data_IF_638687324757
#
_entry.id   IF_638687324757
#
_cell.length_a   1.000
_cell.length_b   1.000
_cell.length_c   1.000
_cell.angle_alpha   90.00
_cell.angle_beta   90.00
_cell.angle_gamma   90.00
#
_symmetry.space_group_name_H-M   'P 1'
#
loop_
_entity.id
_entity.type
_entity.pdbx_description
1 polymer ?
#
# COMPACT_ATOMS: atom_id res chain seq x y z
N UNK A 1 29.59 1.72 -58.46
CA UNK A 1 29.41 0.53 -56.96
C UNK A 1 28.38 0.77 -56.26
N UNK A 2 27.15 0.34 -56.92
CA UNK A 2 25.97 1.03 -56.58
C UNK A 2 25.63 -0.24 -55.44
N UNK A 3 25.07 -0.10 -54.13
CA UNK A 3 24.93 -1.27 -53.14
C UNK A 3 22.97 -1.48 -53.88
N UNK A 4 22.66 -2.52 -53.43
CA UNK A 4 21.12 -3.00 -54.16
C UNK A 4 20.31 -2.90 -52.41
N UNK A 5 20.00 -2.18 -51.69
CA UNK A 5 19.42 -2.10 -50.57
C UNK A 5 18.24 -0.39 -50.45
N UNK A 6 17.19 -0.63 -51.44
CA UNK A 6 15.65 0.07 -50.61
C UNK A 6 15.07 -0.49 -51.02
N UNK A 7 14.42 -2.23 -50.78
CA UNK A 7 12.84 -2.78 -50.28
C UNK A 7 12.30 -3.41 -49.75
N UNK A 8 13.29 -3.87 -48.64
CA UNK A 8 13.05 -4.04 -46.84
C UNK A 8 12.32 -2.88 -45.79
N UNK A 9 12.70 -1.84 -46.29
CA UNK A 9 12.25 -0.82 -45.11
C UNK A 9 10.51 -0.54 -45.68
N UNK A 10 9.96 -0.19 -46.90
CA UNK A 10 8.45 -0.18 -46.51
C UNK A 10 7.52 -1.05 -46.33
N UNK A 11 8.23 -2.71 -46.34
CA UNK A 11 7.38 -3.97 -45.46
C UNK A 11 7.14 -3.85 -44.29
N UNK A 12 8.49 -3.56 -43.57
CA UNK A 12 8.45 -2.97 -42.02
C UNK A 12 7.18 -1.94 -41.24
N UNK A 13 6.61 -1.09 -42.28
CA UNK A 13 5.92 -0.23 -41.75
C UNK A 13 4.47 -0.72 -42.26
N UNK A 14 4.19 -1.56 -43.05
CA UNK A 14 2.91 -2.05 -43.35
C UNK A 14 2.13 -3.40 -42.27
N UNK A 15 3.32 -3.63 -41.63
CA UNK A 15 3.02 -5.03 -40.45
C UNK A 15 2.52 -4.57 -39.24
N UNK A 16 2.63 -3.30 -38.86
CA UNK A 16 2.52 -2.46 -37.70
C UNK A 16 0.95 -2.00 -36.96
N UNK A 17 0.27 -2.02 -38.36
CA UNK A 17 -1.26 -1.95 -37.72
C UNK A 17 -2.26 -3.62 -37.08
N UNK A 18 -1.75 -4.45 -37.49
CA UNK A 18 -2.32 -5.96 -37.19
C UNK A 18 -2.22 -6.28 -35.84
N UNK A 19 -1.21 -5.75 -35.30
CA UNK A 19 -0.82 -6.46 -34.49
C UNK A 19 -1.25 -5.58 -32.54
N UNK A 20 -2.09 -4.17 -32.81
CA UNK A 20 -2.80 -3.12 -32.24
C UNK A 20 -3.88 -3.00 -32.02
N UNK A 21 -4.97 -3.46 -32.04
CA UNK A 21 -6.54 -3.88 -31.64
C UNK A 21 -6.57 -4.83 -31.27
N UNK A 22 -6.53 -5.83 -30.08
CA UNK A 22 -7.09 -6.55 -29.25
C UNK A 22 -8.09 -5.53 -28.25
N UNK A 23 -9.19 -5.35 -28.55
CA UNK A 23 -10.20 -4.85 -28.51
C UNK A 23 -10.92 -5.33 -27.37
N UNK A 24 -10.55 -5.32 -26.33
CA UNK A 24 -10.94 -5.92 -25.17
C UNK A 24 -12.54 -5.07 -24.83
N UNK A 25 -13.91 -6.20 -25.12
CA UNK A 25 -14.86 -5.57 -25.04
C UNK A 25 -15.21 -6.01 -23.76
N UNK A 26 -15.40 -4.59 -23.07
CA UNK A 26 -15.74 -4.24 -21.41
C UNK A 26 -17.38 -4.51 -21.13
N UNK A 27 -17.65 -6.03 -21.15
CA UNK A 27 -18.95 -6.00 -20.81
C UNK A 27 -19.36 -5.54 -19.33
N UNK A 28 -20.54 -4.98 -19.48
CA UNK A 28 -21.05 -4.50 -18.66
C UNK A 28 -20.65 -4.97 -17.38
N UNK A 29 -20.59 -4.82 -16.03
CA UNK A 29 -20.76 -5.81 -15.10
C UNK A 29 -21.95 -5.83 -14.39
N UNK A 30 -23.39 -6.37 -14.18
CA UNK A 30 -24.17 -6.24 -13.62
C UNK A 30 -24.47 -5.48 -12.16
N UNK A 31 -25.22 -4.68 -12.14
CA UNK A 31 -24.92 -3.99 -10.84
C UNK A 31 -25.56 -4.45 -9.58
N UNK A 32 -26.49 -6.13 -9.60
CA UNK A 32 -26.30 -6.66 -8.57
C UNK A 32 -25.41 -7.70 -8.46
N UNK A 33 -24.28 -7.80 -9.19
CA UNK A 33 -22.99 -8.55 -8.58
C UNK A 33 -22.03 -8.35 -7.37
N UNK A 34 -22.25 -9.50 -6.80
CA UNK A 34 -21.21 -9.14 -5.29
C UNK A 34 -20.11 -9.86 -5.38
N UNK A 35 -18.87 -9.23 -5.14
CA UNK A 35 -17.55 -9.61 -5.29
C UNK A 35 -17.11 -9.86 -3.43
N UNK A 36 -16.14 -10.40 -3.30
CA UNK A 36 -15.97 -10.70 -1.76
C UNK A 36 -14.37 -10.77 -1.39
N UNK A 37 -13.78 -10.06 -0.77
CA UNK A 37 -12.84 -9.62 -0.10
C UNK A 37 -12.23 -10.25 1.40
N UNK A 38 -11.39 -11.39 1.51
CA UNK A 38 -10.61 -12.20 2.35
C UNK A 38 -9.55 -11.45 3.09
N UNK A 39 -9.94 -10.81 4.35
CA UNK A 39 -8.52 -10.20 4.61
C UNK A 39 -7.18 -11.28 5.60
N UNK A 40 -6.37 -11.23 5.33
CA UNK A 40 -5.58 -12.01 6.02
C UNK A 40 -4.26 -11.04 6.30
N UNK A 41 -3.97 -11.04 7.40
CA UNK A 41 -3.13 -10.24 8.35
C UNK A 41 -2.04 -10.95 9.22
N UNK A 42 -0.62 -10.35 9.32
CA UNK A 42 0.35 -11.35 10.36
C UNK A 42 -0.28 -10.44 12.21
N UNK A 43 -0.95 -10.14 12.38
CA UNK A 43 -1.34 -9.22 13.63
C UNK A 43 -2.46 -9.66 14.15
N UNK A 44 -2.80 -9.82 15.25
CA UNK A 44 -4.50 -9.96 15.62
C UNK A 44 -4.91 -8.24 16.61
N UNK A 45 -6.41 -8.32 16.60
CA UNK A 45 -6.85 -6.92 16.89
C UNK A 45 -6.81 -5.41 16.28
N UNK A 46 -6.44 -5.26 15.12
CA UNK A 46 -6.00 -4.55 14.10
C UNK A 46 -7.32 -4.04 13.45
N UNK A 47 -7.58 -2.74 14.03
CA UNK A 47 -9.12 -2.18 12.83
C UNK A 47 -9.08 -2.40 11.50
N UNK A 48 -9.37 -2.52 10.66
CA UNK A 48 -9.57 -3.29 9.24
C UNK A 48 -10.60 -1.71 8.60
N UNK A 49 -10.01 -0.69 7.55
CA UNK A 49 -10.98 -0.26 6.84
C UNK A 49 -10.77 -0.41 5.98
N UNK A 50 -11.97 -0.84 5.20
CA UNK A 50 -11.81 -0.40 3.23
C UNK A 50 -13.14 0.24 2.74
N UNK A 51 -12.32 1.23 1.61
CA UNK A 51 -12.85 2.41 1.40
C UNK A 51 -13.35 3.65 2.54
N UNK A 52 -12.09 3.97 3.31
CA UNK A 52 -12.30 4.56 4.71
C UNK A 52 -13.03 4.11 5.65
N UNK A 53 -14.17 2.99 5.13
CA UNK A 53 -15.20 2.82 6.48
C UNK A 53 -14.89 1.68 7.08
N UNK A 54 -15.00 1.42 8.47
CA UNK A 54 -14.44 0.32 9.45
C UNK A 54 -15.36 -1.32 9.30
N UNK A 55 -14.40 -1.78 9.15
CA UNK A 55 -15.64 -3.16 8.43
C UNK A 55 -15.56 -4.05 9.89
N UNK A 56 -13.67 -3.93 10.61
CA UNK A 56 -14.11 -4.66 11.67
C UNK A 56 -12.48 -5.22 12.81
N UNK A 57 -12.69 -6.10 13.29
CA UNK A 57 -11.31 -6.20 13.67
C UNK A 57 -10.42 -7.55 13.39
N UNK A 58 -9.03 -7.68 13.09
CA UNK A 58 -8.57 -8.90 12.61
C UNK A 58 -8.69 -9.94 13.94
N UNK A 59 -8.64 -10.96 13.49
CA UNK A 59 -9.26 -12.05 12.61
C UNK A 59 -10.23 -11.72 11.73
N UNK A 60 -10.52 -12.00 10.56
CA UNK A 60 -11.81 -11.65 9.74
C UNK A 60 -12.44 -12.57 8.88
N UNK A 61 -12.83 -13.79 10.06
CA UNK A 61 -13.06 -14.85 9.41
C UNK A 61 -14.08 -14.99 7.98
N UNK A 62 -15.43 -13.95 8.04
CA UNK A 62 -15.79 -14.39 6.82
C UNK A 62 -15.45 -13.28 5.93
N UNK A 63 -15.89 -13.56 4.53
CA UNK A 63 -15.20 -12.85 3.06
C UNK A 63 -16.08 -11.71 3.21
N UNK A 64 -15.72 -10.31 3.32
CA UNK A 64 -16.31 -9.14 3.43
C UNK A 64 -16.97 -9.08 1.50
N UNK A 65 -18.75 -9.08 1.50
CA UNK A 65 -19.26 -8.55 0.43
C UNK A 65 -19.16 -7.43 -0.27
N UNK A 66 -18.09 -7.13 -1.49
CA UNK A 66 -18.24 -6.16 -1.95
C UNK A 66 -18.75 -5.87 -3.43
N UNK A 67 -19.39 -4.28 -3.63
CA UNK A 67 -18.88 -4.47 -4.77
C UNK A 67 -18.17 -4.47 -6.48
N UNK A 68 -18.00 -5.01 -6.95
CA UNK A 68 -17.36 -4.99 -7.96
C UNK A 68 -16.20 -4.01 -8.49
N UNK A 69 -14.51 -3.82 -8.33
CA UNK A 69 -13.90 -2.67 -8.66
C UNK A 69 -12.96 -2.81 -7.97
N UNK A 70 -11.94 -1.45 -7.83
CA UNK A 70 -11.01 -1.27 -6.80
C UNK A 70 -11.63 -0.69 -5.95
N UNK A 71 -11.18 -1.32 -4.65
CA UNK A 71 -11.13 -1.17 -3.33
C UNK A 71 -9.73 -0.86 -2.62
N UNK A 72 -10.11 0.12 -1.95
CA UNK A 72 -8.65 0.63 -0.68
C UNK A 72 -8.83 -0.46 0.43
N UNK A 73 -7.74 -1.09 1.01
CA UNK A 73 -8.01 -1.67 2.16
C UNK A 73 -6.38 -1.20 3.02
N UNK A 74 -6.87 -1.14 4.21
CA UNK A 74 -5.65 -0.36 5.29
C UNK A 74 -6.28 -0.94 6.59
N UNK A 75 -4.85 -0.77 7.82
CA UNK A 75 -5.55 -0.94 9.02
C UNK A 75 -4.63 0.45 9.70
N UNK A 76 -4.78 1.64 9.01
CA UNK A 76 -4.66 3.05 9.58
C UNK A 76 -6.22 3.45 9.20
N UNK A 77 -6.71 3.96 10.57
CA UNK A 77 -7.91 5.20 11.02
C UNK A 77 -7.93 6.29 9.75
N UNK A 78 -8.58 6.27 9.17
CA UNK A 78 -8.76 7.41 8.45
C UNK A 78 -8.21 8.76 8.67
N UNK A 79 -8.88 8.82 9.66
CA UNK A 79 -9.27 10.37 10.76
C UNK A 79 -7.57 10.60 11.24
N UNK A 80 -6.50 9.53 11.47
CA UNK A 80 -5.37 9.47 11.81
C UNK A 80 -4.19 9.96 10.52
N UNK A 81 -4.79 9.72 9.49
CA UNK A 81 -4.00 10.06 8.42
C UNK A 81 -3.57 11.55 8.28
N UNK A 82 -5.27 12.51 8.87
CA UNK A 82 -4.58 13.83 8.39
C UNK A 82 -3.49 14.45 9.89
N UNK A 83 -3.80 13.86 10.90
CA UNK A 83 -2.54 13.88 12.16
C UNK A 83 -1.44 13.53 11.76
N UNK A 84 -0.92 12.22 11.46
CA UNK A 84 0.28 12.18 10.24
C UNK A 84 0.75 13.36 9.89
N UNK A 85 0.17 13.76 8.74
CA UNK A 85 0.72 14.38 7.79
C UNK A 85 0.92 15.65 8.63
N UNK A 86 0.37 16.33 9.51
CA UNK A 86 0.85 17.47 10.31
C UNK A 86 1.42 17.63 11.62
N UNK A 87 2.18 16.31 11.68
CA UNK A 87 3.10 16.00 13.09
C UNK A 87 4.74 15.60 12.47
N UNK A 88 4.41 14.23 11.07
CA UNK A 88 5.65 13.64 10.53
C UNK A 88 5.51 14.33 9.62
N UNK A 89 6.93 14.01 8.71
CA UNK A 89 7.95 14.41 7.30
C UNK A 89 7.15 13.94 6.31
N UNK A 90 6.60 14.46 4.77
CA UNK A 90 5.60 14.08 3.96
C UNK A 90 6.47 12.49 3.95
N UNK A 91 7.64 12.37 3.36
CA UNK A 91 8.42 11.20 3.28
C UNK A 91 8.68 9.84 4.26
N UNK A 92 8.21 9.95 5.28
CA UNK A 92 7.46 9.13 6.38
C UNK A 92 6.09 8.98 6.21
N UNK A 93 5.13 9.78 6.03
CA UNK A 93 3.66 9.68 5.58
C UNK A 93 3.51 8.88 4.50
N UNK A 94 3.86 9.16 3.44
CA UNK A 94 4.17 8.34 2.42
C UNK A 94 4.66 6.74 2.41
N UNK A 95 6.13 6.85 3.36
CA UNK A 95 5.99 5.32 3.18
C UNK A 95 5.38 4.76 4.17
N UNK A 96 4.96 5.05 5.15
CA UNK A 96 3.47 4.51 5.86
C UNK A 96 2.65 4.09 5.00
N UNK A 97 1.80 4.85 4.37
CA UNK A 97 0.84 5.35 3.47
C UNK A 97 0.92 3.83 2.47
N UNK A 98 2.02 3.99 1.80
CA UNK A 98 2.60 2.64 0.74
C UNK A 98 2.73 1.86 1.44
N UNK A 99 2.84 1.32 2.71
CA UNK A 99 2.81 0.16 3.34
C UNK A 99 1.60 -0.80 3.64
N UNK A 100 0.70 0.42 4.25
CA UNK A 100 -0.54 0.29 5.04
C UNK A 100 -1.49 0.09 3.94
N UNK A 101 -1.50 0.85 2.67
CA UNK A 101 -2.85 0.85 1.60
C UNK A 101 -2.49 0.11 0.91
N UNK A 102 -3.40 -1.05 0.62
CA UNK A 102 -3.49 -1.89 -0.47
C UNK A 102 -4.91 -1.44 -1.53
N UNK A 103 -4.35 -1.70 -2.58
CA UNK A 103 -5.32 -1.39 -3.70
C UNK A 103 -5.58 -2.59 -4.00
N UNK A 104 -7.01 -2.90 -4.53
CA UNK A 104 -7.02 -4.52 -4.86
C UNK A 104 -8.06 -4.54 -5.89
N UNK A 105 -8.23 -4.92 -6.53
CA UNK A 105 -9.53 -5.08 -7.67
C UNK A 105 -10.37 -6.91 -7.04
N UNK A 106 -11.67 -6.32 -6.60
CA UNK A 106 -12.76 -7.38 -6.53
C UNK A 106 -13.43 -7.61 -7.99
N UNK A 107 -13.02 -8.79 -8.44
CA UNK A 107 -14.21 -9.61 -9.58
C UNK A 107 -15.55 -9.94 -9.35
N UNK A 108 -16.49 -9.92 -9.88
CA UNK A 108 -17.79 -10.32 -9.85
C UNK A 108 -17.64 -11.74 -9.28
N UNK A 109 -18.46 -12.24 -8.52
CA UNK A 109 -18.82 -13.49 -7.87
C UNK A 109 -17.39 -14.36 -7.37
N UNK A 110 -16.06 -13.49 -7.40
CA UNK A 110 -15.00 -14.25 -7.24
C UNK A 110 -14.70 -13.43 -5.67
N UNK A 111 -13.47 -14.50 -5.08
CA UNK A 111 -13.00 -13.81 -3.65
C UNK A 111 -11.43 -13.48 -4.05
N UNK A 112 -11.27 -12.26 -3.50
CA UNK A 112 -9.93 -11.76 -3.54
C UNK A 112 -9.48 -11.70 -2.91
N UNK A 113 -8.05 -12.16 -2.05
CA UNK A 113 -7.57 -12.43 -0.79
C UNK A 113 -6.22 -11.25 -0.88
N UNK A 114 -6.44 -10.35 0.48
CA UNK A 114 -5.36 -9.38 0.69
C UNK A 114 -4.58 -9.73 2.07
N UNK A 115 -3.30 -9.18 1.72
CA UNK A 115 -2.07 -9.88 2.82
C UNK A 115 -1.89 -8.92 3.30
N UNK A 116 -1.89 -8.01 4.65
CA UNK A 116 -1.65 -7.06 5.36
C UNK A 116 -0.67 -7.01 6.58
N UNK A 117 0.72 -6.41 6.56
CA UNK A 117 1.81 -6.84 7.37
C UNK A 117 1.74 -5.54 8.39
N UNK A 118 1.74 -5.43 9.46
CA UNK A 118 2.00 -5.54 10.20
C UNK A 118 3.38 -4.96 11.60
N UNK A 119 3.12 -6.42 11.67
CA UNK A 119 4.76 -7.08 12.53
C UNK A 119 6.10 -6.41 12.16
N UNK A 120 6.42 -6.20 10.61
CA UNK A 120 7.38 -5.61 10.35
C UNK A 120 7.72 -4.15 10.58
N UNK A 121 6.45 -3.40 11.11
CA UNK A 121 6.45 -1.92 10.67
C UNK A 121 6.53 -1.71 12.28
N UNK A 122 5.82 -2.53 13.35
CA UNK A 122 5.68 -2.41 14.52
C UNK A 122 7.23 -2.62 15.54
N UNK A 123 7.67 -3.64 14.47
CA UNK A 123 9.47 -3.66 14.78
C UNK A 123 10.10 -2.63 14.67
N UNK A 124 10.26 -1.89 13.76
CA UNK A 124 10.83 -0.67 13.51
C UNK A 124 10.66 0.56 14.86
N UNK A 125 9.24 0.57 14.97
CA UNK A 125 8.50 1.52 15.66
C UNK A 125 9.23 1.17 17.15
N UNK A 126 9.54 0.10 17.52
CA UNK A 126 9.71 -0.54 19.10
C UNK A 126 11.66 -0.48 19.16
N UNK A 127 12.09 -0.41 17.50
CA UNK A 127 13.47 -0.19 17.54
C UNK A 127 13.92 1.48 17.49
N UNK A 128 13.26 1.97 17.22
CA UNK A 128 13.48 3.32 17.13
C UNK A 128 13.18 4.08 18.23
N UNK A 129 12.25 3.50 19.05
CA UNK A 129 11.59 4.15 20.41
C UNK A 129 13.08 3.91 21.40
N UNK A 130 13.66 2.72 21.30
CA UNK A 130 14.68 2.16 21.93
C UNK A 130 15.96 3.10 21.64
N UNK A 131 16.17 3.63 20.43
CA UNK A 131 17.35 4.41 20.07
C UNK A 131 16.63 5.61 20.44
N UNK A 132 15.65 6.55 20.20
CA UNK A 132 15.45 7.38 21.13
C UNK A 132 15.83 7.79 22.41
N UNK A 133 15.62 6.49 23.30
CA UNK A 133 15.46 6.62 24.78
C UNK A 133 16.96 6.56 25.09
N UNK A 134 18.02 5.60 24.33
CA UNK A 134 19.51 5.63 24.69
C UNK A 134 19.81 7.03 24.14
N UNK A 135 19.72 7.46 23.01
CA UNK A 135 20.23 9.13 23.00
C UNK A 135 19.88 10.11 23.85
N UNK A 136 18.64 10.03 24.45
CA UNK A 136 18.56 10.68 25.49
C UNK A 136 18.71 10.78 26.83
N UNK A 137 19.12 9.08 26.88
CA UNK A 137 20.21 9.18 28.01
C UNK A 137 21.54 9.89 27.94
N UNK A 138 22.05 8.93 26.81
CA UNK A 138 23.46 9.66 26.69
C UNK A 138 23.55 10.94 26.42
N UNK A 139 22.64 11.88 26.13
CA UNK A 139 22.94 13.57 26.01
C UNK A 139 22.71 13.89 27.85
N UNK A 140 21.56 13.34 28.58
CA UNK A 140 21.08 13.60 30.04
C UNK A 140 22.57 13.48 30.32
N UNK A 141 23.55 12.49 30.37
CA UNK A 141 24.78 12.20 31.12
C UNK A 141 25.80 13.00 30.72
N UNK A 142 25.91 13.62 29.21
CA UNK A 142 26.97 14.68 29.28
C UNK A 142 26.39 15.55 29.55
N UNK A 143 24.95 16.04 29.51
CA UNK A 143 25.10 17.43 30.19
C UNK A 143 25.10 17.70 31.54
N UNK A 144 25.08 16.50 32.65
CA UNK A 144 24.74 16.31 34.01
C UNK A 144 26.43 16.24 34.02
N UNK A 145 27.51 15.50 33.06
CA UNK A 145 28.82 15.65 33.41
C UNK A 145 29.15 16.88 33.65
N UNK A 146 29.34 17.53 32.69
CA UNK A 146 29.54 19.28 32.46
C UNK A 146 29.10 20.10 33.31
N UNK A 147 27.80 20.01 33.55
CA UNK A 147 27.46 20.62 34.82
C UNK A 147 28.50 19.57 36.51
N UNK A 148 28.74 18.96 36.33
CA UNK A 148 29.78 18.52 37.67
C UNK A 148 30.78 19.20 37.48
N UNK A 149 31.86 18.98 36.33
CA UNK A 149 32.80 19.26 35.93
C UNK A 149 32.43 21.35 36.09
N UNK A 150 31.94 22.12 35.87
CA UNK A 150 31.41 23.31 35.98
C UNK A 150 32.21 23.81 34.72
N UNK A 151 32.03 23.63 34.10
CA UNK A 151 32.01 23.52 32.47
C UNK A 151 30.68 24.30 31.31
#
# INVERSE_FOLDING_TARGET
>A
MKHPLPILLPFLIYLSPILAQQDTILTPIPDETVGYLQVSCDSSGLDIYVDNILIGQVPIDDPIPLKPGVHTVTYLNPQFITLLRENYELNEVESLLQKSLQRVYVAPEKTVTVNLWWKPYEKQLKARKQWVWIKTAVGVAVITFLVVLNI
#
